data_IF_887879914352
#
_entry.id   IF_887879914352
#
_cell.length_a   1.000
_cell.length_b   1.000
_cell.length_c   1.000
_cell.angle_alpha   90.00
_cell.angle_beta   90.00
_cell.angle_gamma   90.00
#
_symmetry.space_group_name_H-M   'P 1'
#
loop_
_entity.id
_entity.type
_entity.pdbx_description
1 polymer ?
#
# COMPACT_ATOMS: atom_id res chain seq x y z
N UNK A 1 -8.21 -14.53 3.37
CA UNK A 1 -7.25 -14.45 2.72
C UNK A 1 -5.63 -14.37 3.55
N UNK A 2 -5.66 -13.03 3.17
CA UNK A 2 -4.19 -12.93 4.19
C UNK A 2 -3.53 -13.71 5.53
N UNK A 3 -4.40 -13.51 6.16
CA UNK A 3 -4.13 -14.52 7.39
C UNK A 3 -3.15 -16.03 6.74
N UNK A 4 -3.89 -16.88 6.06
CA UNK A 4 -3.89 -18.59 4.83
C UNK A 4 -2.62 -18.07 4.45
N UNK A 5 -2.51 -17.02 3.63
CA UNK A 5 -0.82 -16.66 3.19
C UNK A 5 0.15 -16.15 3.64
N UNK A 6 0.11 -15.99 4.97
CA UNK A 6 0.94 -15.62 6.00
C UNK A 6 1.14 -16.47 6.83
N UNK A 7 0.48 -17.31 7.26
CA UNK A 7 0.75 -18.79 7.69
C UNK A 7 1.07 -19.99 7.09
N UNK A 8 0.72 -19.77 5.45
CA UNK A 8 1.65 -21.15 4.84
C UNK A 8 2.72 -20.76 4.15
N UNK A 9 3.37 -19.13 4.54
CA UNK A 9 4.58 -19.39 3.38
C UNK A 9 5.21 -19.49 4.99
N UNK A 10 6.79 -20.57 4.33
CA UNK A 10 7.39 -20.54 5.65
C UNK A 10 8.55 -19.66 5.90
N UNK A 11 8.19 -19.81 7.47
CA UNK A 11 9.79 -18.55 8.25
C UNK A 11 8.63 -17.57 8.53
N UNK A 12 8.94 -16.10 9.04
CA UNK A 12 8.48 -15.33 10.02
C UNK A 12 8.61 -13.98 8.83
N UNK A 13 7.41 -13.16 8.91
CA UNK A 13 7.38 -12.44 7.68
C UNK A 13 7.45 -10.78 8.19
N UNK A 14 8.13 -10.31 7.37
CA UNK A 14 7.93 -8.70 7.28
C UNK A 14 9.32 -8.35 8.48
N UNK A 15 8.68 -7.13 9.34
CA UNK A 15 9.15 -6.83 10.63
C UNK A 15 9.61 -7.76 11.76
N UNK A 16 8.62 -8.77 11.96
CA UNK A 16 8.26 -9.90 12.81
C UNK A 16 10.09 -10.22 12.18
N UNK A 17 10.30 -10.96 10.92
CA UNK A 17 11.36 -11.74 10.72
C UNK A 17 12.86 -11.30 11.11
N UNK A 18 12.69 -9.29 11.08
CA UNK A 18 13.87 -8.55 11.54
C UNK A 18 14.20 -8.67 13.16
N UNK A 19 12.85 -8.89 13.70
CA UNK A 19 13.23 -8.94 15.03
C UNK A 19 13.34 -10.37 15.63
N UNK A 20 13.24 -11.36 15.02
CA UNK A 20 12.93 -12.96 15.41
C UNK A 20 14.30 -13.62 15.34
N UNK A 21 14.71 -12.68 13.93
CA UNK A 21 16.06 -13.36 12.88
C UNK A 21 17.42 -12.59 13.47
N UNK A 22 17.27 -11.48 14.61
CA UNK A 22 18.08 -11.18 15.43
C UNK A 22 19.09 -12.11 16.04
N UNK A 23 20.46 -12.25 15.28
CA UNK A 23 21.49 -12.64 16.23
C UNK A 23 21.75 -12.86 17.61
N UNK A 24 21.91 -11.96 18.15
CA UNK A 24 21.79 -11.59 19.39
C UNK A 24 20.85 -11.61 20.49
N UNK A 25 19.54 -12.64 19.64
CA UNK A 25 18.78 -12.82 21.00
C UNK A 25 19.22 -14.54 20.69
N UNK A 26 19.20 -14.81 22.46
CA UNK A 26 18.73 -15.99 22.67
C UNK A 26 17.62 -17.02 22.70
N UNK A 27 18.13 -18.26 22.31
CA UNK A 27 16.89 -19.17 22.01
C UNK A 27 15.71 -18.90 22.85
N UNK A 28 15.68 -18.84 24.24
CA UNK A 28 15.02 -18.00 25.21
C UNK A 28 13.95 -17.06 25.22
N UNK A 29 15.18 -16.13 24.93
CA UNK A 29 14.37 -14.74 24.36
C UNK A 29 13.75 -14.57 23.00
N UNK A 30 14.28 -15.55 22.53
CA UNK A 30 13.28 -15.76 20.84
C UNK A 30 11.98 -16.18 21.32
N UNK A 31 11.91 -17.34 21.97
CA UNK A 31 10.56 -17.75 22.45
C UNK A 31 9.82 -17.50 23.49
N UNK A 32 10.16 -16.36 23.96
CA UNK A 32 9.60 -15.21 24.92
C UNK A 32 8.76 -14.12 23.74
N UNK A 33 9.08 -13.56 22.77
CA UNK A 33 8.70 -12.98 21.97
C UNK A 33 7.95 -13.70 20.85
N UNK A 34 7.74 -14.89 20.48
CA UNK A 34 6.97 -15.45 19.88
C UNK A 34 5.64 -15.91 20.72
N UNK A 35 6.10 -15.88 21.64
CA UNK A 35 4.73 -16.15 23.15
C UNK A 35 4.19 -14.88 23.08
N UNK A 36 4.97 -13.87 23.02
CA UNK A 36 4.29 -12.17 23.46
C UNK A 36 3.68 -11.69 22.46
N UNK A 37 4.22 -12.13 20.67
CA UNK A 37 3.11 -11.89 19.23
C UNK A 37 2.12 -12.82 19.67
N UNK A 38 1.89 -13.87 20.35
CA UNK A 38 0.13 -14.63 19.88
C UNK A 38 0.57 -15.94 18.91
N UNK A 39 1.81 -15.92 18.92
CA UNK A 39 2.33 -16.59 17.54
C UNK A 39 2.16 -18.66 17.97
N UNK A 40 2.02 -18.47 18.91
CA UNK A 40 2.10 -20.04 19.53
C UNK A 40 0.33 -20.33 19.63
N UNK A 41 0.59 -21.60 19.93
CA UNK A 41 -0.65 -22.57 19.39
C UNK A 41 -1.34 -22.82 17.78
N UNK A 42 -2.48 -23.53 17.83
CA UNK A 42 -2.82 -23.98 16.38
C UNK A 42 -3.64 -22.46 15.64
N UNK A 43 -3.33 -23.27 14.79
CA UNK A 43 -3.28 -22.23 13.39
C UNK A 43 -5.03 -21.58 13.45
N UNK A 44 -6.35 -22.64 14.16
CA UNK A 44 -7.47 -22.60 14.51
C UNK A 44 -7.22 -20.98 15.41
N UNK A 45 -7.01 -21.79 16.65
CA UNK A 45 -6.79 -19.99 17.65
C UNK A 45 -6.58 -19.06 17.25
N UNK A 46 -5.23 -19.35 16.53
CA UNK A 46 -4.13 -17.97 16.24
C UNK A 46 -5.44 -16.99 15.17
N UNK A 47 -6.45 -18.05 14.12
CA UNK A 47 -7.38 -17.36 13.42
C UNK A 47 -8.40 -16.63 13.99
N UNK A 48 -9.28 -17.22 15.05
CA UNK A 48 -10.16 -16.76 15.62
C UNK A 48 -9.77 -15.88 16.95
N UNK A 49 -8.52 -15.63 17.59
CA UNK A 49 -7.83 -14.72 18.13
C UNK A 49 -7.43 -13.19 16.74
N UNK A 50 -6.96 -13.19 15.94
CA UNK A 50 -6.93 -12.44 14.73
C UNK A 50 -8.35 -11.78 14.55
N UNK A 51 -9.43 -12.77 14.34
CA UNK A 51 -10.56 -12.07 13.86
C UNK A 51 -11.46 -11.31 14.81
N UNK A 52 -11.64 -11.69 16.49
CA UNK A 52 -11.60 -11.34 17.41
C UNK A 52 -10.94 -9.85 17.71
N UNK A 53 -9.88 -9.96 17.75
CA UNK A 53 -8.83 -8.52 17.51
C UNK A 53 -9.11 -7.33 16.53
N UNK A 54 -9.31 -7.84 15.43
CA UNK A 54 -9.38 -7.33 14.23
C UNK A 54 -10.77 -6.20 14.50
N UNK A 55 -12.07 -7.27 14.93
CA UNK A 55 -13.28 -6.57 15.18
C UNK A 55 -13.28 -5.61 16.41
N UNK A 56 -12.58 -6.01 17.17
CA UNK A 56 -12.70 -4.90 18.56
C UNK A 56 -11.22 -3.93 18.36
N UNK A 57 -11.23 -3.94 16.89
CA UNK A 57 -10.22 -2.35 16.65
C UNK A 57 -8.90 -2.88 17.74
N UNK A 58 -8.21 -3.90 17.97
CA UNK A 58 -7.00 -4.28 18.78
C UNK A 58 -6.25 -4.72 17.67
N UNK A 59 -5.50 -3.99 16.80
CA UNK A 59 -4.35 -4.31 16.03
C UNK A 59 -3.11 -4.64 17.06
N UNK A 60 -2.93 -4.12 18.12
CA UNK A 60 -1.85 -4.42 18.62
C UNK A 60 -0.81 -3.38 18.59
N UNK A 61 0.60 -3.51 18.24
CA UNK A 61 2.15 -2.96 18.54
C UNK A 61 2.52 -2.95 17.45
N UNK A 62 3.34 -2.19 16.85
CA UNK A 62 4.00 -1.91 15.55
C UNK A 62 5.14 -2.90 16.25
N UNK A 63 5.52 -3.77 15.42
CA UNK A 63 7.21 -4.58 15.55
C UNK A 63 8.31 -4.08 15.63
N UNK A 64 8.52 -2.91 14.74
CA UNK A 64 9.48 -1.57 14.45
C UNK A 64 9.49 -0.73 15.37
N UNK A 65 8.17 -0.13 15.48
CA UNK A 65 8.48 1.54 15.75
C UNK A 65 7.80 1.19 17.41
N UNK A 66 7.54 -0.01 18.16
CA UNK A 66 6.84 0.23 19.09
C UNK A 66 5.60 0.84 19.86
N UNK A 67 4.95 1.44 18.69
CA UNK A 67 3.78 2.09 18.87
C UNK A 67 2.54 1.35 18.43
N UNK A 68 1.31 1.90 19.30
CA UNK A 68 0.15 1.04 18.67
C UNK A 68 -0.39 1.27 16.96
N UNK A 69 -0.43 -0.24 16.36
CA UNK A 69 -0.89 0.06 14.94
C UNK A 69 -2.09 0.96 14.68
N UNK A 70 -2.50 1.42 15.13
CA UNK A 70 -3.99 2.18 15.43
C UNK A 70 -3.66 3.79 14.99
N UNK A 71 -2.96 4.51 16.12
CA UNK A 71 -1.96 5.24 16.33
C UNK A 71 -1.18 5.16 14.93
N UNK A 72 -0.08 4.51 14.58
CA UNK A 72 0.49 4.63 13.23
C UNK A 72 -0.80 5.09 12.70
N UNK A 73 -1.54 4.12 12.12
CA UNK A 73 -2.06 4.17 10.89
C UNK A 73 -2.79 5.89 10.64
N UNK A 74 -3.36 6.53 11.82
CA UNK A 74 -3.90 7.76 11.73
C UNK A 74 -2.55 8.74 12.10
N UNK A 75 -1.66 8.06 12.81
CA UNK A 75 -1.03 9.44 13.24
C UNK A 75 0.22 9.54 12.01
N UNK A 76 0.38 8.47 11.27
CA UNK A 76 1.12 8.56 10.22
C UNK A 76 0.32 9.46 8.99
N UNK A 77 -0.41 10.08 8.52
CA UNK A 77 -1.01 10.04 8.01
C UNK A 77 -1.11 9.11 6.67
N UNK A 78 -0.78 7.88 7.15
CA UNK A 78 -1.31 6.90 5.53
C UNK A 78 -3.00 6.59 5.26
N UNK A 79 -3.80 6.72 6.06
CA UNK A 79 -4.61 6.59 6.22
C UNK A 79 -5.23 8.13 5.09
N UNK A 80 -4.84 9.06 5.47
CA UNK A 80 -5.15 10.25 4.52
C UNK A 80 -4.13 10.14 3.57
N UNK A 81 -3.36 9.45 3.10
CA UNK A 81 -2.41 9.55 2.03
C UNK A 81 -3.38 8.51 1.14
N UNK A 82 -4.16 7.21 1.38
CA UNK A 82 -4.92 6.53 0.85
C UNK A 82 -6.62 6.97 0.39
N UNK A 83 -6.81 7.60 1.38
CA UNK A 83 -8.24 8.19 1.08
C UNK A 83 -8.11 9.27 0.33
N UNK A 84 -7.25 9.88 0.14
CA UNK A 84 -6.66 11.33 -0.84
C UNK A 84 -6.77 10.50 -2.28
N UNK A 85 -5.51 9.80 -2.24
CA UNK A 85 -5.19 9.28 -3.86
C UNK A 85 -6.83 8.33 -3.73
N UNK A 86 -7.09 7.23 -3.39
CA UNK A 86 -8.36 6.79 -4.15
C UNK A 86 -9.49 7.40 -4.46
N UNK A 87 -9.85 8.35 -3.46
CA UNK A 87 -10.99 9.21 -3.40
C UNK A 87 -10.70 10.19 -5.06
N UNK A 88 -9.41 10.91 -4.79
CA UNK A 88 -9.55 11.94 -6.27
C UNK A 88 -9.52 10.77 -7.47
N UNK A 89 -8.50 9.88 -7.59
CA UNK A 89 -8.34 9.12 -8.86
C UNK A 89 -9.75 8.38 -9.11
N UNK A 90 -10.95 8.06 -8.45
CA UNK A 90 -12.13 7.44 -8.51
C UNK A 90 -13.04 8.85 -9.17
N UNK A 91 -13.20 9.68 -8.09
CA UNK A 91 -13.87 10.91 -9.10
C UNK A 91 -13.10 11.06 -9.85
N UNK A 92 -12.03 11.50 -10.11
CA UNK A 92 -11.50 11.39 -11.98
C UNK A 92 -11.67 10.33 -13.05
N UNK A 93 -11.72 9.11 -12.46
CA UNK A 93 -11.77 8.32 -13.16
C UNK A 93 -13.50 8.05 -13.94
N UNK A 94 -13.80 8.43 -12.69
CA UNK A 94 -15.99 8.41 -13.19
C UNK A 94 -15.77 9.36 -14.03
N UNK A 95 -15.47 10.64 -14.23
CA UNK A 95 -15.85 11.97 -15.12
C UNK A 95 -15.16 11.94 -16.24
N UNK A 96 -13.68 11.60 -16.30
CA UNK A 96 -13.50 11.36 -17.30
C UNK A 96 -14.13 10.05 -18.25
N UNK A 97 -14.13 9.08 -17.60
CA UNK A 97 -14.90 7.58 -18.09
C UNK A 97 -16.21 7.54 -18.89
N UNK A 98 -16.64 8.73 -17.90
CA UNK A 98 -18.24 9.20 -18.29
C UNK A 98 -18.36 10.20 -19.36
N UNK A 99 -17.58 11.34 -19.47
CA UNK A 99 -17.39 12.22 -20.58
C UNK A 99 -17.10 11.27 -22.29
N UNK A 100 -15.78 10.73 -21.64
CA UNK A 100 -15.46 10.05 -22.89
C UNK A 100 -16.49 8.98 -23.34
N UNK A 101 -17.31 7.93 -22.50
CA UNK A 101 -17.86 7.19 -23.25
C UNK A 101 -18.91 7.87 -23.21
N UNK A 102 -19.93 9.16 -23.32
CA UNK A 102 -20.75 10.24 -23.47
C UNK A 102 -20.05 10.61 -25.19
N UNK A 103 -18.92 10.84 -25.81
CA UNK A 103 -18.84 11.33 -26.53
C UNK A 103 -19.08 10.25 -27.64
N UNK A 104 -17.91 9.50 -26.80
CA UNK A 104 -17.72 7.99 -27.91
C UNK A 104 -19.32 7.06 -28.01
N UNK A 105 -20.19 7.18 -27.71
CA UNK A 105 -21.20 6.29 -27.84
C UNK A 105 -21.69 7.54 -28.75
N UNK A 106 -21.88 8.92 -29.22
CA UNK A 106 -22.78 9.57 -30.42
C UNK A 106 -22.35 9.27 -31.83
N UNK A 107 -21.00 8.44 -31.96
CA UNK A 107 -20.03 8.33 -32.66
C UNK A 107 -19.56 6.97 -33.29
N UNK A 108 -20.45 6.27 -32.89
CA UNK A 108 -20.09 4.86 -32.98
C UNK A 108 -19.76 3.98 -35.09
N UNK A 109 -18.45 3.24 -34.27
CA UNK A 109 -17.56 3.12 -35.67
C UNK A 109 -16.75 4.04 -36.48
N UNK A 110 -16.77 5.19 -35.77
CA UNK A 110 -15.71 6.10 -35.90
C UNK A 110 -14.11 5.90 -35.85
N UNK A 111 -13.59 6.28 -36.17
CA UNK A 111 -12.20 6.11 -35.60
C UNK A 111 -11.84 6.60 -34.42
N UNK A 112 -12.48 6.86 -33.50
CA UNK A 112 -12.31 7.83 -32.79
C UNK A 112 -13.06 6.22 -31.32
N UNK A 113 -14.18 5.94 -31.35
CA UNK A 113 -14.62 4.85 -31.36
C UNK A 113 -13.79 3.53 -30.69
N UNK A 114 -12.86 3.06 -32.44
CA UNK A 114 -11.99 2.22 -32.53
C UNK A 114 -10.57 2.56 -31.65
N UNK A 115 -10.27 4.03 -31.60
CA UNK A 115 -8.81 4.11 -30.92
C UNK A 115 -9.20 3.57 -29.37
N UNK A 116 -10.32 4.64 -28.62
CA UNK A 116 -10.86 3.79 -27.70
C UNK A 116 -11.32 3.10 -26.75
N UNK A 117 -11.56 1.69 -27.78
CA UNK A 117 -11.83 0.52 -27.71
C UNK A 117 -10.03 -0.08 -27.47
N UNK A 118 -9.80 0.07 -28.00
CA UNK A 118 -8.08 -0.66 -28.43
C UNK A 118 -7.71 0.32 -27.44
N UNK A 119 -7.49 1.41 -27.28
CA UNK A 119 -6.67 2.08 -26.04
C UNK A 119 -7.26 1.26 -24.98
N UNK A 120 -8.64 1.15 -24.23
CA UNK A 120 -9.03 0.56 -23.50
C UNK A 120 -8.44 -1.12 -23.12
N UNK A 121 -8.61 -1.75 -24.14
CA UNK A 121 -8.26 -3.32 -24.16
C UNK A 121 -6.81 -3.12 -23.83
N UNK A 122 -5.80 -2.51 -24.34
CA UNK A 122 -4.39 -2.06 -24.25
C UNK A 122 -4.16 -2.30 -22.73
N UNK A 123 -4.78 -0.95 -22.54
CA UNK A 123 -4.55 -0.62 -20.99
C UNK A 123 -4.21 -1.88 -19.77
N UNK A 124 -6.03 -2.52 -20.09
CA UNK A 124 -6.32 -3.50 -19.53
C UNK A 124 -5.35 -4.78 -19.54
N UNK A 125 -5.11 -4.99 -20.42
CA UNK A 125 -4.19 -5.90 -20.94
C UNK A 125 -3.12 -6.16 -20.39
N UNK A 126 -2.48 -4.61 -19.96
CA UNK A 126 -1.01 -4.25 -19.14
C UNK A 126 -0.93 -4.81 -17.46
N UNK A 127 -0.07 -5.28 -16.88
CA UNK A 127 -0.23 -5.77 -15.96
C UNK A 127 -0.17 -4.26 -14.75
N UNK A 128 -0.60 -3.86 -13.95
CA UNK A 128 -0.61 -2.89 -12.81
C UNK A 128 0.47 -2.33 -12.58
N UNK A 129 1.22 -3.05 -12.52
CA UNK A 129 2.95 -3.03 -11.39
C UNK A 129 3.56 -2.10 -12.70
N UNK A 130 3.40 -3.00 -14.12
CA UNK A 130 3.95 -2.68 -15.27
C UNK A 130 3.66 -0.92 -15.95
N UNK A 131 2.28 -1.15 -15.88
CA UNK A 131 1.82 0.50 -15.77
C UNK A 131 2.10 1.63 -15.12
N UNK A 132 2.36 1.03 -13.42
CA UNK A 132 3.01 2.07 -12.76
C UNK A 132 4.36 2.52 -12.96
N UNK A 133 5.26 1.50 -13.29
CA UNK A 133 6.77 1.93 -13.97
C UNK A 133 6.50 2.71 -14.67
N UNK A 134 6.06 2.59 -15.71
CA UNK A 134 5.73 3.39 -17.13
C UNK A 134 5.21 4.89 -16.68
N UNK A 135 4.12 5.17 -16.05
CA UNK A 135 3.94 6.45 -15.20
C UNK A 135 5.21 6.92 -14.88
N UNK A 136 5.70 6.21 -13.38
CA UNK A 136 6.57 6.93 -13.26
C UNK A 136 7.58 7.71 -13.97
N UNK A 137 8.04 6.63 -14.78
CA UNK A 137 9.36 7.09 -15.70
C UNK A 137 8.63 8.50 -16.57
N UNK A 138 7.82 8.24 -17.14
CA UNK A 138 7.25 9.15 -17.73
C UNK A 138 7.19 10.93 -16.85
N UNK A 139 6.38 10.31 -15.80
CA UNK A 139 5.99 11.82 -14.98
C UNK A 139 7.12 11.87 -14.07
N UNK A 140 7.52 11.18 -13.29
CA UNK A 140 8.36 11.60 -12.59
C UNK A 140 9.82 11.61 -12.95
N UNK A 141 10.90 10.98 -14.02
CA UNK A 141 12.13 10.88 -14.57
C UNK A 141 11.71 11.77 -15.58
N UNK A 142 10.88 11.84 -16.48
CA UNK A 142 11.23 12.57 -17.85
C UNK A 142 10.44 13.63 -17.70
N UNK A 143 9.24 14.00 -17.20
CA UNK A 143 8.80 15.20 -17.53
C UNK A 143 9.04 15.90 -15.47
N UNK A 144 9.62 15.42 -14.99
CA UNK A 144 9.76 16.13 -13.24
C UNK A 144 8.92 16.55 -13.00
N UNK A 145 7.59 15.88 -13.22
CA UNK A 145 6.07 16.38 -12.71
C UNK A 145 6.22 15.93 -11.05
N UNK A 146 6.05 15.05 -10.64
CA UNK A 146 6.42 14.46 -9.66
C UNK A 146 7.79 13.88 -9.10
N UNK A 147 7.75 13.88 -7.22
CA UNK A 147 9.03 13.04 -7.31
C UNK A 147 8.63 11.61 -7.00
N UNK A 148 10.00 10.80 -7.05
CA UNK A 148 9.84 9.83 -7.27
C UNK A 148 10.19 9.15 -5.89
N UNK A 149 8.78 8.67 -5.31
CA UNK A 149 8.90 8.06 -4.14
C UNK A 149 8.69 8.87 -2.69
N UNK A 150 8.15 9.84 -2.69
CA UNK A 150 7.91 10.87 -1.33
C UNK A 150 6.56 11.27 -1.96
N UNK A 151 5.66 11.97 -0.68
CA UNK A 151 4.38 12.52 -0.94
C UNK A 151 4.90 14.29 -1.22
N UNK A 152 5.91 14.25 -0.78
CA UNK A 152 7.19 16.18 -0.86
C UNK A 152 7.90 16.00 -1.64
N UNK A 153 7.96 16.86 -2.75
CA UNK A 153 9.27 17.36 -3.07
C UNK A 153 10.23 17.31 -2.36
N UNK A 154 11.71 16.61 -2.17
CA UNK A 154 12.60 16.82 -1.58
C UNK A 154 13.14 18.39 -1.24
N UNK A 155 13.00 19.22 -2.55
CA UNK A 155 13.17 20.44 -2.74
C UNK A 155 12.32 20.92 -1.43
N UNK A 156 10.89 20.68 -1.26
CA UNK A 156 10.30 21.19 0.05
C UNK A 156 10.21 20.63 1.51
N UNK A 157 11.28 19.58 1.49
CA UNK A 157 11.73 19.35 2.40
C UNK A 157 13.11 20.15 3.64
N UNK A 158 13.84 20.16 1.95
CA UNK A 158 15.35 20.76 2.79
C UNK A 158 14.90 22.23 2.60
N UNK A 159 13.94 23.31 2.74
CA UNK A 159 13.07 24.42 2.97
C UNK A 159 12.70 24.50 4.55
N UNK A 160 12.50 23.47 4.83
CA UNK A 160 12.08 22.90 6.72
C UNK A 160 13.03 22.18 7.45
N UNK A 161 14.50 22.10 7.03
CA UNK A 161 15.59 22.24 7.62
C UNK A 161 15.16 23.87 8.73
N UNK A 162 15.99 23.74 9.85
CA UNK A 162 16.50 24.99 10.48
C UNK A 162 17.74 25.15 9.81
N UNK A 163 17.93 26.77 9.31
CA UNK A 163 19.19 27.26 9.31
C UNK A 163 20.27 27.18 10.60
N UNK A 164 20.36 26.16 11.15
CA UNK A 164 21.68 25.92 12.12
C UNK A 164 22.83 26.12 10.88
N UNK A 165 23.97 27.46 10.68
CA UNK A 165 24.97 27.60 10.46
C UNK A 165 25.73 28.01 12.12
#
# INVERSE_FOLDING_TARGET
MNFVIFEAMPGYQGSLYTVLANPRLSTEQRNQQIALYGLTGDPWTRFVTYVRNLLTFQFGYSYKDNLPVSELIVSSGRLFNTLLLLGTSTVLSIVIGTLLGIVVSRRRGSSLDNLMVTGSLTTFSLPTFFMGILLIFAFALTFHWFPPGSVTPSLWALSRMPLSL
#
